data_IF_587243098336
#
_entry.id   IF_587243098336
#
_cell.length_a   1.000
_cell.length_b   1.000
_cell.length_c   1.000
_cell.angle_alpha   90.00
_cell.angle_beta   90.00
_cell.angle_gamma   90.00
#
_symmetry.space_group_name_H-M   'P 1'
#
loop_
_entity.id
_entity.type
_entity.pdbx_description
1 polymer ?
#
# COMPACT_ATOMS: atom_id res chain seq x y z
N UNK A 1 8.51 -49.82 84.83
CA UNK A 1 9.12 -48.75 85.36
C UNK A 1 9.67 -48.08 83.54
N UNK A 2 9.01 -46.73 83.66
CA UNK A 2 9.25 -46.45 82.18
C UNK A 2 10.74 -45.43 81.67
N UNK A 3 11.87 -46.00 80.90
CA UNK A 3 13.03 -45.25 80.63
C UNK A 3 13.22 -45.75 78.74
N UNK A 4 12.43 -46.46 78.43
CA UNK A 4 12.37 -46.25 76.91
C UNK A 4 11.73 -45.44 75.56
N UNK A 5 10.99 -44.84 76.55
CA UNK A 5 9.93 -43.72 75.80
C UNK A 5 10.33 -42.18 75.52
N UNK A 6 11.59 -42.00 76.50
CA UNK A 6 11.57 -40.06 76.38
C UNK A 6 12.91 -40.39 75.16
N UNK A 7 13.02 -40.93 74.49
CA UNK A 7 14.36 -40.56 73.50
C UNK A 7 13.52 -40.28 71.91
N UNK A 8 12.61 -41.02 71.82
CA UNK A 8 12.26 -40.93 70.55
C UNK A 8 11.60 -39.42 70.16
N UNK A 9 10.95 -38.29 71.39
CA UNK A 9 10.84 -37.27 70.73
C UNK A 9 12.03 -36.57 69.86
N UNK A 10 12.51 -36.42 70.77
CA UNK A 10 14.12 -35.65 70.53
C UNK A 10 14.61 -36.23 68.88
N UNK A 11 14.60 -37.41 68.66
CA UNK A 11 15.22 -37.96 67.24
C UNK A 11 14.19 -37.73 66.31
N UNK A 12 12.56 -37.56 66.52
CA UNK A 12 12.08 -36.69 65.78
C UNK A 12 12.01 -35.76 65.17
N UNK A 13 12.20 -34.56 66.23
CA UNK A 13 12.54 -33.18 66.36
C UNK A 13 13.65 -32.72 65.06
N UNK A 14 14.40 -33.97 65.49
CA UNK A 14 15.87 -34.12 64.25
C UNK A 14 15.55 -33.97 62.88
N UNK A 15 14.86 -35.34 62.77
CA UNK A 15 14.12 -35.57 61.46
C UNK A 15 13.26 -34.93 60.39
N UNK A 16 12.83 -33.71 61.17
CA UNK A 16 11.59 -32.95 60.81
C UNK A 16 12.46 -31.93 60.49
N UNK A 17 13.41 -31.73 61.71
CA UNK A 17 14.24 -30.40 61.01
C UNK A 17 15.22 -30.59 59.68
N UNK A 18 15.70 -31.51 59.61
CA UNK A 18 17.10 -31.85 58.21
C UNK A 18 15.49 -31.97 57.37
N UNK A 19 14.56 -32.57 57.19
CA UNK A 19 13.36 -32.31 56.22
C UNK A 19 13.18 -30.84 55.96
N UNK A 20 12.86 -30.05 56.72
CA UNK A 20 12.47 -28.55 56.57
C UNK A 20 13.98 -27.76 55.56
N UNK A 21 15.09 -28.14 56.50
CA UNK A 21 16.05 -27.68 56.17
C UNK A 21 16.17 -27.82 54.28
N UNK A 22 16.17 -29.38 54.34
CA UNK A 22 16.10 -30.14 52.53
C UNK A 22 15.18 -29.37 52.18
N UNK A 23 13.88 -29.39 52.40
CA UNK A 23 12.81 -28.36 51.59
C UNK A 23 13.12 -27.00 51.06
N UNK A 24 13.84 -26.16 51.98
CA UNK A 24 14.35 -25.07 51.88
C UNK A 24 15.03 -25.11 51.02
N UNK A 25 16.79 -25.70 50.88
CA UNK A 25 17.46 -26.06 49.42
C UNK A 25 16.75 -26.25 48.28
N UNK A 26 15.93 -27.33 48.16
CA UNK A 26 15.37 -27.42 47.08
C UNK A 26 14.66 -26.27 46.23
N UNK A 27 13.84 -25.59 47.36
CA UNK A 27 13.07 -24.46 46.95
C UNK A 27 13.68 -23.36 46.30
N UNK A 28 14.77 -23.07 47.02
CA UNK A 28 16.01 -22.21 46.64
C UNK A 28 16.46 -22.54 45.34
N UNK A 29 16.86 -23.91 45.21
CA UNK A 29 17.33 -24.39 43.69
C UNK A 29 16.16 -24.57 42.75
N UNK A 30 14.74 -24.14 43.06
CA UNK A 30 14.00 -24.67 42.17
C UNK A 30 14.38 -22.83 41.74
N UNK A 31 13.54 -21.70 42.42
CA UNK A 31 13.64 -20.78 42.09
C UNK A 31 14.97 -20.09 41.48
N UNK A 32 16.00 -20.81 42.13
CA UNK A 32 17.51 -20.59 41.13
C UNK A 32 17.59 -20.40 39.09
N UNK A 33 16.74 -22.08 39.45
CA UNK A 33 16.68 -22.50 38.08
C UNK A 33 15.88 -21.83 37.07
N UNK A 34 14.68 -21.60 37.69
CA UNK A 34 13.47 -20.76 37.02
C UNK A 34 13.91 -19.38 36.80
N UNK A 35 14.83 -18.38 37.05
CA UNK A 35 15.63 -17.51 37.18
C UNK A 35 16.24 -17.59 36.09
N UNK A 36 17.32 -18.40 35.92
CA UNK A 36 18.20 -18.54 34.72
C UNK A 36 17.15 -19.29 33.59
N UNK A 37 16.20 -19.59 33.65
CA UNK A 37 15.27 -20.71 32.71
C UNK A 37 14.97 -18.97 31.81
N UNK A 38 14.32 -18.44 32.99
CA UNK A 38 13.66 -16.87 32.21
C UNK A 38 14.55 -15.87 31.54
N UNK A 39 15.87 -15.99 31.89
CA UNK A 39 17.17 -14.72 31.72
C UNK A 39 17.35 -15.76 30.25
N UNK A 40 17.48 -17.05 29.92
CA UNK A 40 17.96 -17.36 28.60
C UNK A 40 16.83 -17.17 27.51
N UNK A 41 15.71 -17.59 28.22
CA UNK A 41 14.95 -17.69 27.18
C UNK A 41 14.37 -16.17 26.64
N UNK A 42 14.70 -14.97 27.47
CA UNK A 42 14.92 -13.78 27.38
C UNK A 42 16.00 -12.98 26.81
N UNK A 43 16.79 -13.39 26.66
CA UNK A 43 18.04 -13.77 25.52
C UNK A 43 17.68 -13.98 24.66
N UNK A 44 17.09 -15.06 23.94
CA UNK A 44 16.83 -15.50 22.64
C UNK A 44 15.87 -15.01 22.34
N UNK A 45 14.84 -14.39 22.39
CA UNK A 45 13.96 -13.43 22.09
C UNK A 45 14.22 -12.12 21.70
N UNK A 46 15.80 -11.39 22.72
CA UNK A 46 16.18 -10.62 21.51
C UNK A 46 16.91 -10.69 20.63
N UNK A 47 17.49 -11.90 20.82
CA UNK A 47 18.42 -12.20 19.55
C UNK A 47 17.25 -12.43 18.51
N UNK A 48 16.08 -13.20 18.65
CA UNK A 48 15.26 -13.37 17.63
C UNK A 48 14.93 -11.96 16.72
N UNK A 49 14.74 -11.25 17.84
CA UNK A 49 14.17 -9.41 17.80
C UNK A 49 15.07 -8.80 16.89
N UNK A 50 16.51 -9.03 16.68
CA UNK A 50 17.80 -8.38 16.66
C UNK A 50 17.71 -9.01 14.89
N UNK A 51 17.62 -10.35 14.82
CA UNK A 51 17.84 -10.78 13.48
C UNK A 51 16.88 -10.18 12.70
N UNK A 52 15.47 -10.04 13.50
CA UNK A 52 14.12 -9.77 12.19
C UNK A 52 14.79 -8.13 12.14
N UNK A 53 15.11 -7.79 13.04
CA UNK A 53 15.28 -5.99 12.66
C UNK A 53 16.60 -6.02 11.25
N UNK A 54 17.32 -6.72 11.88
CA UNK A 54 18.49 -6.91 11.25
C UNK A 54 17.84 -7.16 8.91
N UNK A 55 17.27 -7.93 9.15
CA UNK A 55 16.64 -8.56 7.76
C UNK A 55 15.55 -7.43 7.47
N UNK A 56 15.12 -7.19 7.97
CA UNK A 56 13.96 -5.86 7.39
C UNK A 56 14.82 -4.68 7.21
N UNK A 57 15.67 -4.10 8.06
CA UNK A 57 17.04 -3.01 7.23
C UNK A 57 17.42 -3.21 6.24
N UNK A 58 17.58 -4.57 6.03
CA UNK A 58 18.42 -5.15 4.57
C UNK A 58 17.50 -5.15 3.87
N UNK A 59 16.31 -4.83 3.87
CA UNK A 59 15.60 -5.41 2.38
C UNK A 59 14.73 -3.69 2.46
N UNK A 60 14.40 -3.07 3.24
CA UNK A 60 14.40 -1.90 3.11
C UNK A 60 15.82 -1.11 2.52
N UNK A 61 16.71 -1.18 2.69
CA UNK A 61 18.11 -0.61 1.89
C UNK A 61 17.75 -0.86 0.75
N UNK A 62 17.55 -2.80 0.31
CA UNK A 62 17.31 -2.61 -0.92
C UNK A 62 16.15 -2.12 -1.71
N UNK A 63 14.97 -1.47 -1.18
CA UNK A 63 13.77 -1.35 -1.75
C UNK A 63 14.44 0.28 -1.85
N UNK A 64 14.80 0.62 -0.98
CA UNK A 64 15.53 1.97 -1.50
C UNK A 64 16.34 2.08 -2.58
N UNK A 65 17.45 1.50 -2.84
CA UNK A 65 18.45 1.08 -3.73
C UNK A 65 17.60 0.85 -5.16
N UNK A 66 16.50 0.08 -5.23
CA UNK A 66 15.85 -0.35 -6.50
C UNK A 66 14.36 1.39 -6.86
N UNK A 67 14.45 1.60 -5.69
CA UNK A 67 14.09 3.11 -5.85
C UNK A 67 14.22 4.50 -6.49
N UNK A 68 15.66 4.43 -6.18
CA UNK A 68 16.88 5.57 -6.93
C UNK A 68 17.05 5.18 -8.10
N UNK A 69 17.25 3.26 -8.43
CA UNK A 69 17.99 3.43 -9.86
C UNK A 69 16.36 3.39 -10.85
N UNK A 70 15.35 2.81 -10.66
CA UNK A 70 14.43 3.20 -10.92
C UNK A 70 14.25 4.59 -11.36
N UNK A 71 14.66 6.19 -10.23
CA UNK A 71 14.27 6.99 -10.38
C UNK A 71 14.87 7.71 -11.75
N UNK A 72 16.40 7.21 -11.41
CA UNK A 72 17.22 7.54 -11.65
C UNK A 72 17.36 7.17 -13.59
N UNK A 73 16.55 6.06 -14.07
CA UNK A 73 16.07 5.30 -15.29
C UNK A 73 15.56 6.00 -16.01
N UNK A 74 14.22 6.60 -14.83
CA UNK A 74 13.09 7.12 -15.16
C UNK A 74 13.70 8.87 -15.98
N UNK A 75 14.38 9.48 -14.98
CA UNK A 75 14.89 10.73 -15.68
C UNK A 75 16.13 10.76 -16.75
N UNK A 76 16.86 9.51 -16.93
CA UNK A 76 17.28 9.30 -18.12
C UNK A 76 16.51 9.44 -19.48
N UNK A 77 15.38 8.76 -19.05
CA UNK A 77 13.98 8.56 -20.32
C UNK A 77 14.06 9.73 -20.81
N UNK A 78 13.83 10.97 -19.65
CA UNK A 78 12.77 11.58 -19.79
C UNK A 78 13.81 13.16 -20.25
N UNK A 79 15.51 13.08 -19.63
CA UNK A 79 16.25 14.07 -20.13
C UNK A 79 16.53 13.49 -21.98
N UNK A 80 16.53 12.31 -22.18
CA UNK A 80 16.33 11.95 -23.87
C UNK A 80 15.12 12.54 -24.46
N UNK A 81 13.79 12.21 -23.83
CA UNK A 81 12.69 12.46 -24.29
C UNK A 81 12.84 14.42 -24.19
N UNK A 82 13.26 15.09 -23.77
CA UNK A 82 13.43 16.68 -23.95
C UNK A 82 14.67 17.46 -25.17
N UNK A 83 15.46 16.45 -25.03
CA UNK A 83 16.66 16.70 -25.99
C UNK A 83 15.40 16.22 -27.33
N UNK A 84 15.04 15.47 -27.90
CA UNK A 84 14.22 14.94 -28.67
C UNK A 84 13.40 15.64 -29.15
N UNK A 85 12.57 16.43 -28.13
CA UNK A 85 11.65 17.58 -28.57
C UNK A 85 12.12 18.95 -28.82
N UNK A 86 13.46 19.46 -27.95
CA UNK A 86 14.35 20.38 -28.45
C UNK A 86 14.69 20.21 -29.77
N UNK A 87 15.15 18.97 -30.46
CA UNK A 87 15.50 18.88 -31.98
C UNK A 87 14.29 18.72 -32.92
N UNK A 88 13.34 18.93 -32.23
CA UNK A 88 12.12 18.65 -33.22
C UNK A 88 11.79 17.48 -33.80
N UNK A 89 12.71 16.36 -33.24
CA UNK A 89 12.19 14.91 -33.39
C UNK A 89 11.41 14.43 -32.85
N UNK A 90 9.92 14.26 -33.80
CA UNK A 90 8.65 13.72 -33.33
C UNK A 90 8.92 12.06 -33.24
N UNK A 91 9.26 11.51 -34.22
CA UNK A 91 9.55 10.19 -34.02
C UNK A 91 10.02 9.62 -33.38
N UNK A 92 11.19 10.39 -32.74
CA UNK A 92 12.11 9.45 -31.45
C UNK A 92 11.50 10.20 -30.42
N UNK A 93 10.61 10.97 -30.52
CA UNK A 93 9.62 11.65 -29.28
C UNK A 93 8.68 10.48 -29.13
N UNK A 94 8.13 10.20 -30.03
CA UNK A 94 6.95 8.97 -30.00
C UNK A 94 7.33 7.60 -29.48
N UNK A 95 8.09 7.50 -30.38
CA UNK A 95 9.35 6.08 -29.93
C UNK A 95 9.88 5.52 -28.18
N UNK A 96 9.85 6.87 -27.84
CA UNK A 96 10.54 6.86 -26.45
C UNK A 96 9.33 7.07 -25.71
N UNK A 97 8.19 7.43 -26.01
CA UNK A 97 6.84 7.99 -24.68
C UNK A 97 5.86 6.57 -25.15
N UNK A 98 6.25 5.84 -26.10
CA UNK A 98 5.64 3.83 -26.67
C UNK A 98 6.25 3.26 -25.69
N UNK A 99 7.72 3.56 -25.43
CA UNK A 99 8.56 2.37 -24.73
C UNK A 99 8.09 2.61 -23.14
N UNK A 100 8.00 3.97 -22.61
CA UNK A 100 7.93 4.46 -21.12
C UNK A 100 6.17 3.86 -21.07
N UNK A 101 5.00 4.38 -22.00
CA UNK A 101 3.63 3.80 -21.44
C UNK A 101 3.43 1.93 -21.67
N UNK A 102 4.52 1.76 -22.43
CA UNK A 102 4.52 -0.14 -23.07
C UNK A 102 2.96 -0.09 -24.12
N UNK A 103 3.79 0.19 -25.09
CA UNK A 103 2.36 0.14 -26.29
C UNK A 103 1.23 0.42 -26.06
N UNK A 104 0.78 0.91 -25.49
CA UNK A 104 -0.93 1.15 -25.62
C UNK A 104 -1.04 2.08 -26.63
N UNK A 105 -1.80 1.38 -28.09
CA UNK A 105 -2.22 1.65 -29.13
C UNK A 105 -3.55 2.01 -28.94
N UNK A 106 -3.75 3.54 -29.12
CA UNK A 106 -4.83 4.28 -28.72
C UNK A 106 -5.87 4.33 -29.74
N UNK A 107 -6.18 3.50 -30.29
CA UNK A 107 -7.10 3.16 -31.79
C UNK A 107 -8.38 3.66 -31.86
N UNK A 108 -8.71 3.80 -30.78
CA UNK A 108 -10.31 4.17 -30.69
C UNK A 108 -10.51 6.35 -29.95
N UNK A 109 -11.00 6.36 -30.28
CA UNK A 109 -11.03 8.03 -29.70
C UNK A 109 -12.78 8.38 -29.04
N UNK A 110 -13.33 8.05 -27.92
CA UNK A 110 -14.77 7.69 -27.53
C UNK A 110 -14.82 9.42 -26.69
N UNK A 111 -13.89 10.45 -26.48
CA UNK A 111 -13.94 11.34 -25.78
C UNK A 111 -13.00 12.27 -26.70
N UNK A 112 -14.16 13.46 -27.02
CA UNK A 112 -13.69 14.74 -28.07
C UNK A 112 -14.36 16.18 -27.43
N UNK A 113 -14.06 16.52 -26.33
CA UNK A 113 -14.31 17.64 -25.44
C UNK A 113 -13.85 19.20 -25.84
N UNK A 114 -12.65 18.82 -26.89
CA UNK A 114 -11.92 20.18 -26.77
C UNK A 114 -10.62 19.91 -26.45
N UNK A 115 -10.65 20.01 -25.17
CA UNK A 115 -9.62 19.88 -24.16
C UNK A 115 -8.86 18.81 -24.42
N UNK A 116 -7.31 18.52 -24.70
CA UNK A 116 -6.79 17.40 -25.52
C UNK A 116 -6.01 16.63 -24.15
N UNK A 117 -5.90 17.11 -23.20
CA UNK A 117 -5.31 16.14 -22.02
C UNK A 117 -6.42 15.54 -21.23
N UNK A 118 -7.92 15.62 -21.38
CA UNK A 118 -8.75 15.00 -20.73
C UNK A 118 -9.11 14.10 -21.94
N UNK A 119 -9.42 14.52 -23.19
CA UNK A 119 -9.51 12.95 -24.32
C UNK A 119 -8.60 12.61 -24.31
N UNK A 120 -7.09 13.04 -24.76
CA UNK A 120 -5.96 11.56 -24.50
C UNK A 120 -6.00 10.92 -23.30
N UNK A 121 -6.56 11.76 -22.27
CA UNK A 121 -6.29 10.46 -21.11
C UNK A 121 -7.47 9.52 -21.05
N UNK A 122 -8.79 10.35 -21.25
CA UNK A 122 -9.90 9.03 -21.58
C UNK A 122 -9.71 8.29 -22.14
N UNK A 123 -9.35 8.55 -23.79
CA UNK A 123 -8.71 7.68 -24.56
C UNK A 123 -7.69 6.30 -24.17
N UNK A 124 -6.93 6.57 -23.88
CA UNK A 124 -6.06 6.14 -23.35
C UNK A 124 -6.29 4.91 -21.81
N UNK A 125 -7.04 5.38 -21.00
CA UNK A 125 -7.57 4.36 -20.02
C UNK A 125 -8.79 3.98 -20.97
N UNK A 126 -8.99 4.20 -21.56
CA UNK A 126 -10.72 3.52 -22.23
C UNK A 126 -10.34 2.33 -22.98
N UNK A 127 -9.11 2.48 -23.67
CA UNK A 127 -8.32 1.30 -24.66
C UNK A 127 -7.95 0.34 -23.79
N UNK A 128 -7.12 0.58 -22.37
CA UNK A 128 -6.74 -0.29 -21.45
C UNK A 128 -7.99 -1.10 -20.97
N UNK A 129 -8.88 -0.53 -20.58
CA UNK A 129 -10.31 -0.74 -19.78
C UNK A 129 -11.42 -1.72 -20.67
N UNK A 130 -11.14 -1.79 -22.35
CA UNK A 130 -11.70 -2.59 -23.31
C UNK A 130 -11.17 -4.11 -23.19
N UNK A 131 -9.59 -4.01 -22.81
CA UNK A 131 -8.84 -4.94 -22.09
C UNK A 131 -9.69 -6.47 -21.53
N UNK A 132 -10.15 -5.22 -20.02
CA UNK A 132 -10.54 -6.24 -19.60
C UNK A 132 -12.39 -6.39 -19.96
N UNK A 133 -12.78 -5.72 -20.56
CA UNK A 133 -14.66 -5.85 -21.25
C UNK A 133 -15.25 -4.93 -20.76
N UNK A 134 -14.56 -3.76 -20.10
CA UNK A 134 -15.04 -2.74 -19.29
C UNK A 134 -15.60 -1.59 -20.81
N UNK A 135 -16.32 -1.06 -20.83
CA UNK A 135 -16.95 -0.15 -21.17
C UNK A 135 -17.24 1.00 -20.67
N UNK A 136 -16.90 2.65 -21.16
CA UNK A 136 -17.29 3.80 -20.68
C UNK A 136 -18.67 4.74 -21.37
N UNK A 137 -19.21 5.20 -20.23
CA UNK A 137 -20.23 6.08 -20.72
C UNK A 137 -20.16 7.14 -20.11
N UNK A 138 -20.08 8.36 -21.19
CA UNK A 138 -19.34 9.81 -21.22
C UNK A 138 -20.62 10.85 -21.22
N UNK A 139 -20.33 11.77 -20.37
CA UNK A 139 -21.33 12.99 -20.22
C UNK A 139 -20.28 14.22 -19.96
N UNK A 140 -19.24 14.95 -20.90
CA UNK A 140 -18.39 15.89 -20.56
C UNK A 140 -18.90 17.09 -20.78
N UNK A 141 -19.06 18.28 -20.12
CA UNK A 141 -19.41 19.12 -20.77
C UNK A 141 -18.74 20.33 -20.09
N UNK A 142 -17.47 20.76 -20.69
CA UNK A 142 -16.57 21.15 -20.21
C UNK A 142 -15.71 22.75 -21.24
N UNK A 143 -15.48 23.52 -21.07
CA UNK A 143 -14.94 24.52 -21.92
C UNK A 143 -13.19 23.80 -22.35
N UNK A 144 -13.33 24.41 -23.75
CA UNK A 144 -11.41 23.91 -24.22
C UNK A 144 -10.65 24.40 -23.05
N UNK A 145 -10.52 25.33 -22.61
CA UNK A 145 -9.31 26.02 -21.71
C UNK A 145 -9.90 26.02 -20.28
N UNK A 146 -9.40 25.19 -19.48
CA UNK A 146 -10.04 25.47 -18.29
C UNK A 146 -8.75 25.87 -17.28
N UNK A 147 -9.02 26.73 -16.21
CA UNK A 147 -7.94 27.26 -15.10
C UNK A 147 -7.21 26.37 -14.50
N UNK A 148 -6.78 25.45 -14.60
CA UNK A 148 -6.31 24.54 -14.03
C UNK A 148 -4.92 23.90 -14.62
N UNK A 149 -4.10 23.26 -14.19
CA UNK A 149 -3.01 22.91 -14.99
C UNK A 149 -3.36 21.76 -15.41
N UNK A 150 -3.03 21.42 -16.93
CA UNK A 150 -2.84 20.20 -17.54
C UNK A 150 -2.74 18.84 -16.37
N UNK A 151 -1.22 19.09 -16.31
CA UNK A 151 -0.48 18.08 -15.51
C UNK A 151 -1.41 18.01 -13.91
N UNK A 152 -2.21 18.54 -13.44
CA UNK A 152 -2.90 18.77 -12.25
C UNK A 152 -4.10 17.72 -12.28
N UNK A 153 -4.68 18.02 -13.98
CA UNK A 153 -5.84 17.40 -14.45
C UNK A 153 -5.41 16.07 -14.70
N UNK A 154 -4.94 15.82 -15.18
CA UNK A 154 -4.44 14.33 -15.56
C UNK A 154 -4.12 13.54 -14.86
N UNK A 155 -3.20 13.80 -13.57
CA UNK A 155 -2.99 13.11 -12.26
C UNK A 155 -4.40 12.92 -11.61
N UNK A 156 -5.15 13.97 -11.51
CA UNK A 156 -6.80 13.49 -10.79
C UNK A 156 -7.14 12.66 -11.39
N UNK A 157 -8.00 13.12 -12.85
CA UNK A 157 -8.56 11.63 -13.33
C UNK A 157 -8.05 10.35 -14.01
N UNK A 158 -6.74 10.57 -13.62
CA UNK A 158 -6.01 9.56 -14.08
C UNK A 158 -5.99 8.49 -12.90
N UNK A 159 -5.82 8.95 -11.41
CA UNK A 159 -5.77 7.94 -10.32
C UNK A 159 -7.60 7.63 -10.29
N UNK A 160 -8.29 8.49 -10.55
CA UNK A 160 -9.94 8.35 -10.37
C UNK A 160 -10.62 7.45 -11.62
N UNK A 161 -9.76 7.43 -12.99
CA UNK A 161 -10.16 6.12 -13.66
C UNK A 161 -9.69 4.73 -13.34
N UNK A 162 -8.14 4.84 -12.45
CA UNK A 162 -7.58 3.67 -12.55
C UNK A 162 -8.49 3.07 -11.53
N UNK A 163 -8.60 4.22 -10.21
CA UNK A 163 -9.16 3.38 -9.28
C UNK A 163 -10.40 2.26 -10.23
N UNK A 164 -11.48 3.11 -10.46
CA UNK A 164 -12.88 2.89 -11.18
C UNK A 164 -12.71 1.61 -11.95
N UNK A 165 -11.32 1.24 -12.83
CA UNK A 165 -11.44 0.06 -13.84
C UNK A 165 -10.65 -0.77 -12.80
N UNK A 166 -9.86 -0.85 -12.08
CA UNK A 166 -9.61 -1.74 -10.53
C UNK A 166 -10.70 -2.17 -9.92
N UNK A 167 -11.98 -1.39 -9.77
CA UNK A 167 -13.11 -1.89 -8.84
C UNK A 167 -14.23 -2.67 -10.01
N UNK A 168 -13.90 -2.79 -11.07
CA UNK A 168 -14.44 -3.29 -12.07
C UNK A 168 -13.86 -4.12 -12.88
N UNK A 169 -12.53 -4.45 -12.79
CA UNK A 169 -12.07 -5.49 -13.28
C UNK A 169 -12.13 -6.96 -12.36
N UNK A 170 -12.65 -6.76 -11.23
CA UNK A 170 -12.75 -7.92 -9.97
C UNK A 170 -14.51 -7.92 -9.96
N UNK A 171 -15.19 -7.44 -10.36
CA UNK A 171 -16.60 -7.97 -10.53
C UNK A 171 -17.28 -8.43 -11.71
N UNK A 172 -17.94 -9.80 -11.16
CA UNK A 172 -18.08 -10.96 -11.94
C UNK A 172 -19.58 -10.79 -12.20
N UNK A 173 -20.39 -10.25 -11.66
CA UNK A 173 -22.01 -10.44 -11.59
C UNK A 173 -22.87 -9.31 -12.35
N UNK A 174 -21.77 -7.95 -12.54
CA UNK A 174 -22.36 -6.29 -12.96
C UNK A 174 -22.33 -6.65 -14.19
N UNK A 175 -22.52 -5.68 -15.27
CA UNK A 175 -22.04 -5.00 -16.36
C UNK A 175 -21.09 -3.83 -16.06
N UNK A 176 -20.18 -4.26 -16.91
CA UNK A 176 -18.68 -3.56 -16.48
C UNK A 176 -18.46 -2.16 -17.16
N UNK A 177 -19.28 -0.96 -16.88
CA UNK A 177 -19.86 0.09 -17.24
C UNK A 177 -19.35 1.13 -15.72
N UNK A 178 -18.60 1.82 -16.74
CA UNK A 178 -17.79 3.03 -15.63
C UNK A 178 -18.47 4.21 -16.73
N UNK A 179 -19.68 5.21 -15.92
CA UNK A 179 -19.90 6.20 -16.17
C UNK A 179 -19.35 7.46 -15.81
N UNK A 180 -18.59 8.23 -16.42
CA UNK A 180 -17.90 9.59 -16.24
C UNK A 180 -18.64 10.86 -16.92
N UNK A 181 -18.68 11.68 -15.81
CA UNK A 181 -19.76 12.97 -15.99
C UNK A 181 -18.57 14.25 -15.54
N UNK A 182 -18.50 15.10 -16.37
CA UNK A 182 -17.90 16.21 -15.96
C UNK A 182 -18.13 17.43 -16.55
N UNK A 183 -18.22 18.94 -15.84
CA UNK A 183 -18.26 20.25 -16.26
C UNK A 183 -17.97 21.11 -15.05
N UNK A 184 -18.21 22.21 -15.70
CA UNK A 184 -17.75 23.13 -14.88
C UNK A 184 -19.28 23.99 -14.34
N UNK A 185 -19.04 24.32 -12.85
CA UNK A 185 -19.71 25.23 -11.72
C UNK A 185 -19.45 26.05 -11.07
N UNK A 186 -19.57 27.18 -11.46
CA UNK A 186 -19.16 28.24 -10.29
C UNK A 186 -17.18 28.69 -9.89
N UNK A 187 -16.68 28.29 -11.96
CA UNK A 187 -15.22 28.47 -11.58
C UNK A 187 -14.80 26.74 -11.44
N UNK A 188 -15.43 25.88 -10.97
CA UNK A 188 -14.99 24.69 -9.99
C UNK A 188 -15.12 23.55 -11.49
N UNK A 189 -14.12 23.01 -11.76
CA UNK A 189 -14.33 21.29 -12.32
C UNK A 189 -14.94 20.65 -11.56
N UNK A 190 -16.24 20.09 -11.94
CA UNK A 190 -16.62 18.88 -11.21
C UNK A 190 -16.64 17.49 -12.14
N UNK A 191 -15.73 16.26 -11.33
CA UNK A 191 -15.64 15.29 -12.58
C UNK A 191 -16.64 14.46 -11.12
N UNK A 192 -16.96 13.82 -11.60
CA UNK A 192 -17.76 12.41 -11.20
C UNK A 192 -17.92 11.32 -12.14
N UNK A 193 -17.42 10.23 -11.11
CA UNK A 193 -16.68 8.89 -11.63
C UNK A 193 -17.42 8.08 -11.38
N UNK A 194 -18.64 7.01 -11.72
CA UNK A 194 -19.09 6.18 -10.92
C UNK A 194 -18.97 4.77 -11.66
N UNK A 195 -18.77 3.82 -10.70
CA UNK A 195 -18.54 2.36 -11.33
C UNK A 195 -18.88 1.44 -10.31
N UNK A 196 -19.83 -0.16 -10.59
CA UNK A 196 -20.01 -0.91 -9.70
C UNK A 196 -19.03 -1.28 -8.64
N UNK A 197 -19.30 -1.44 -7.58
CA UNK A 197 -18.33 -2.18 -7.02
C UNK A 197 -19.20 -3.72 -5.74
N UNK A 198 -18.27 -4.56 -6.15
CA UNK A 198 -18.74 -5.93 -5.37
C UNK A 198 -18.05 -5.94 -4.21
N UNK A 199 -17.02 -5.16 -3.48
CA UNK A 199 -16.86 -5.53 -1.78
C UNK A 199 -17.43 -4.73 -0.84
N UNK A 200 -16.54 -5.08 0.29
CA UNK A 200 -17.05 -4.45 1.65
C UNK A 200 -16.26 -3.41 1.56
N UNK A 201 -16.78 -2.19 1.64
CA UNK A 201 -15.96 -1.05 1.89
C UNK A 201 -15.63 -0.68 3.28
N UNK A 202 -14.12 -1.24 3.56
CA UNK A 202 -13.20 -1.11 4.79
C UNK A 202 -12.82 0.12 5.37
N UNK A 203 -12.89 0.54 6.49
CA UNK A 203 -12.86 1.85 6.93
C UNK A 203 -11.26 1.88 8.12
N UNK A 204 -10.42 2.47 7.85
CA UNK A 204 -9.26 2.50 8.54
C UNK A 204 -10.04 3.14 10.31
N UNK A 205 -9.46 2.98 11.38
CA UNK A 205 -9.40 3.75 12.55
C UNK A 205 -9.51 5.23 12.22
N UNK A 206 -8.69 6.01 11.41
CA UNK A 206 -9.12 7.08 11.30
C UNK A 206 -10.00 7.60 10.13
N UNK A 207 -11.06 6.61 9.35
CA UNK A 207 -12.32 6.95 8.96
C UNK A 207 -12.11 6.95 7.33
N UNK A 208 -10.89 6.70 6.95
CA UNK A 208 -9.99 6.65 5.97
C UNK A 208 -10.32 5.43 5.32
N UNK A 209 -11.06 5.44 4.08
CA UNK A 209 -11.21 4.18 3.05
C UNK A 209 -9.69 3.30 2.87
N UNK A 210 -9.88 1.90 3.39
CA UNK A 210 -8.89 0.83 3.17
C UNK A 210 -8.71 0.72 1.78
N UNK A 211 -7.99 0.61 1.09
CA UNK A 211 -7.74 -0.06 0.07
C UNK A 211 -8.25 -1.43 0.06
N UNK A 212 -8.45 -2.29 -1.02
CA UNK A 212 -8.68 -3.80 -0.87
C UNK A 212 -7.72 -4.45 -1.73
N UNK A 213 -6.49 -3.46 -1.96
CA UNK A 213 -5.67 -4.53 -2.66
C UNK A 213 -4.88 -5.33 -1.46
N UNK A 214 -4.45 -6.69 -1.89
CA UNK A 214 -3.77 -7.75 -0.98
C UNK A 214 -2.58 -7.56 -1.61
N UNK A 215 -1.68 -6.62 -2.59
CA UNK A 215 -0.36 -6.28 -2.44
C UNK A 215 -0.17 -5.74 -1.35
N UNK A 216 0.90 -5.89 -0.22
CA UNK A 216 1.39 -5.05 0.85
C UNK A 216 2.17 -3.83 0.71
N UNK A 217 1.88 -2.83 -0.80
CA UNK A 217 3.00 -1.98 -0.95
C UNK A 217 2.68 -0.58 -1.37
N UNK A 218 1.41 -0.55 -2.04
CA UNK A 218 0.97 0.10 -2.76
C UNK A 218 -0.41 0.54 -2.60
N UNK A 219 -0.80 1.31 -0.78
CA UNK A 219 -1.93 1.77 -0.31
C UNK A 219 -1.99 3.39 -0.82
N UNK A 220 -3.04 3.67 -1.44
CA UNK A 220 -3.72 4.75 -0.71
C UNK A 220 -3.67 6.08 -1.41
N UNK A 221 -2.25 5.62 -2.36
CA UNK A 221 -2.15 7.56 -3.25
C UNK A 221 -2.71 7.91 -3.69
N UNK A 222 -3.74 7.20 -4.49
CA UNK A 222 -4.40 7.69 -5.50
C UNK A 222 -5.34 8.60 -5.00
N UNK A 223 -6.27 8.19 -3.87
CA UNK A 223 -6.71 9.25 -3.50
C UNK A 223 -6.58 10.46 -2.50
N UNK A 224 -5.79 9.87 -2.14
CA UNK A 224 -4.19 10.99 -1.46
C UNK A 224 -3.90 11.73 -2.76
N UNK A 225 -3.54 11.90 -3.80
CA UNK A 225 -2.55 12.80 -4.60
C UNK A 225 -4.19 13.27 -5.50
N UNK A 226 -5.32 12.77 -5.09
CA UNK A 226 -6.64 13.50 -5.74
C UNK A 226 -6.97 14.85 -4.58
N UNK A 227 -6.80 14.14 -3.46
CA UNK A 227 -6.95 14.90 -2.34
C UNK A 227 -6.29 16.19 -2.38
N UNK A 228 -5.03 15.99 -2.86
CA UNK A 228 -3.96 17.19 -2.44
C UNK A 228 -3.80 18.19 -3.65
N UNK A 229 -4.35 17.50 -4.81
CA UNK A 229 -4.83 18.79 -6.24
C UNK A 229 -6.36 19.33 -6.05
N UNK A 230 -7.24 18.84 -5.18
CA UNK A 230 -8.18 19.07 -4.70
C UNK A 230 -8.32 19.99 -3.83
N UNK A 231 -6.87 20.50 -2.48
CA UNK A 231 -6.50 21.46 -1.62
C UNK A 231 -5.62 22.22 -2.36
N UNK A 232 -5.12 22.10 -3.55
CA UNK A 232 -4.64 23.03 -4.45
C UNK A 232 -5.55 23.82 -4.83
N UNK A 233 -6.47 23.86 -5.42
CA UNK A 233 -7.31 24.88 -6.26
C UNK A 233 -8.69 24.80 -5.34
#
# INVERSE_FOLDING_TARGET
>A
MNFAQKESPFLSVITISILILFNVIIFELYVKINKVFAYEKEHTVYAQQFDMIEKITVSQKKMLEEFYEDRHNLLNKLIVLKNSVENSDKESVIRNLNQIIKNSNISENISNTGNSTIDCLINFKYAVAKEYGITFQLKIFIPEELSMEPCDIGIALGNALDNAIEAVRDCRQHQKVIEISMGVKKQALVMLIKNPYEHVLKNDRSGKYQSTKTESGRHGYGLNSIARIAEKY
#
